data_IF_968226239696
#
_entry.id   IF_968226239696
#
_cell.length_a   1.000
_cell.length_b   1.000
_cell.length_c   1.000
_cell.angle_alpha   90.00
_cell.angle_beta   90.00
_cell.angle_gamma   90.00
#
_symmetry.space_group_name_H-M   'P 1'
#
loop_
_entity.id
_entity.type
_entity.pdbx_description
1 polymer ?
#
# COMPACT_ATOMS: atom_id res chain seq x y z
N UNK A 1 9.33 35.49 4.95
CA UNK A 1 8.82 34.76 4.67
C UNK A 1 9.56 33.32 3.93
N UNK A 2 10.15 32.69 5.10
CA UNK A 2 10.68 31.29 5.08
C UNK A 2 9.91 29.92 5.43
N UNK A 3 9.17 30.52 6.75
CA UNK A 3 8.42 29.07 7.57
C UNK A 3 7.27 28.57 6.90
N UNK A 4 7.07 28.47 5.51
CA UNK A 4 5.66 27.93 5.02
C UNK A 4 6.42 26.76 4.26
N UNK A 5 7.68 26.09 3.72
CA UNK A 5 8.39 25.24 3.49
C UNK A 5 8.24 24.09 3.88
N UNK A 6 8.83 24.54 5.41
CA UNK A 6 9.45 22.96 6.53
C UNK A 6 8.21 22.08 6.78
N UNK A 7 7.61 23.15 7.09
CA UNK A 7 6.14 22.16 7.62
C UNK A 7 5.16 21.10 6.70
N UNK A 8 5.43 21.83 5.28
CA UNK A 8 5.08 20.85 4.13
C UNK A 8 5.60 19.23 3.55
N UNK A 9 7.19 19.47 4.08
CA UNK A 9 8.06 18.12 3.19
C UNK A 9 7.60 17.33 4.33
N UNK A 10 7.27 16.86 5.22
CA UNK A 10 6.57 15.66 6.14
C UNK A 10 5.28 15.04 5.31
N UNK A 11 4.61 15.52 4.60
CA UNK A 11 3.88 15.36 4.07
C UNK A 11 3.55 14.78 2.50
N UNK A 12 4.64 15.74 2.01
CA UNK A 12 4.69 14.95 0.69
C UNK A 12 5.25 14.18 0.81
N UNK A 13 6.95 13.89 2.03
CA UNK A 13 7.71 12.61 1.61
C UNK A 13 6.85 11.31 2.20
N UNK A 14 6.07 10.84 3.04
CA UNK A 14 4.49 10.17 2.91
C UNK A 14 4.20 9.73 1.83
N UNK A 15 3.79 10.61 1.05
CA UNK A 15 2.85 10.79 -0.52
C UNK A 15 4.19 10.22 -1.51
N UNK A 16 5.12 10.41 -1.57
CA UNK A 16 6.31 10.03 -2.21
C UNK A 16 6.44 8.34 -1.98
N UNK A 17 6.59 8.13 -0.95
CA UNK A 17 6.56 6.71 -0.28
C UNK A 17 5.24 6.21 -0.32
N UNK A 18 4.15 6.43 -0.82
CA UNK A 18 2.98 5.66 -0.83
C UNK A 18 2.86 5.44 -1.99
N UNK A 19 3.36 6.30 -3.05
CA UNK A 19 3.65 6.87 -4.74
C UNK A 19 4.33 5.34 -5.25
N UNK A 20 5.85 5.63 -4.76
CA UNK A 20 7.06 4.31 -4.87
C UNK A 20 6.46 3.00 -4.59
N UNK A 21 6.21 3.06 -3.61
CA UNK A 21 5.32 1.86 -2.77
C UNK A 21 4.66 1.30 -3.60
N UNK A 22 3.12 1.84 -3.96
CA UNK A 22 2.69 1.68 -4.85
C UNK A 22 3.09 0.98 -6.05
N UNK A 23 3.77 1.43 -6.87
CA UNK A 23 4.76 1.14 -8.23
C UNK A 23 5.10 -0.09 -8.14
N UNK A 24 6.35 -0.12 -7.23
CA UNK A 24 7.00 -1.19 -6.92
C UNK A 24 6.26 -2.80 -6.77
N UNK A 25 4.92 -2.52 -6.45
CA UNK A 25 3.66 -3.57 -6.03
C UNK A 25 3.13 -3.60 -7.08
N UNK A 26 2.97 -2.73 -8.10
CA UNK A 26 2.16 -3.01 -9.77
C UNK A 26 3.03 -4.07 -10.18
N UNK A 27 4.46 -3.62 -10.35
CA UNK A 27 5.48 -4.28 -11.02
C UNK A 27 5.20 -5.85 -11.13
N UNK A 28 5.17 -6.51 -9.81
CA UNK A 28 5.07 -7.82 -9.59
C UNK A 28 4.01 -8.09 -10.25
N UNK A 29 2.67 -7.76 -10.43
CA UNK A 29 1.35 -8.07 -10.57
C UNK A 29 1.32 -7.80 -12.14
N UNK A 30 1.86 -6.65 -12.64
CA UNK A 30 2.06 -6.90 -14.18
C UNK A 30 2.76 -7.83 -15.13
N UNK A 31 3.50 -8.37 -14.08
CA UNK A 31 4.71 -9.61 -14.77
C UNK A 31 4.08 -10.56 -14.98
N UNK A 32 3.40 -11.06 -13.40
CA UNK A 32 2.33 -12.51 -13.17
C UNK A 32 1.02 -12.19 -14.15
N UNK A 33 0.58 -11.47 -14.35
CA UNK A 33 -0.52 -11.20 -14.86
C UNK A 33 -0.26 -11.56 -16.69
N UNK A 34 1.01 -11.17 -17.37
CA UNK A 34 1.25 -11.22 -18.42
C UNK A 34 1.80 -12.80 -18.44
N UNK A 35 1.86 -13.38 -17.37
CA UNK A 35 2.46 -15.11 -17.93
C UNK A 35 3.69 -15.47 -17.35
N UNK A 36 4.22 -14.35 -16.32
CA UNK A 36 5.87 -14.54 -16.15
C UNK A 36 5.60 -15.54 -14.21
N UNK A 37 6.27 -16.31 -14.63
CA UNK A 37 6.00 -17.67 -13.31
C UNK A 37 7.17 -17.40 -12.25
N UNK A 38 8.51 -16.29 -12.50
CA UNK A 38 8.98 -16.22 -11.34
C UNK A 38 8.81 -15.73 -9.84
N UNK A 39 9.09 -16.11 -9.17
CA UNK A 39 8.86 -15.58 -7.94
C UNK A 39 7.95 -17.08 -6.89
N UNK A 40 7.15 -17.61 -7.85
CA UNK A 40 5.76 -18.03 -7.12
C UNK A 40 5.85 -19.20 -6.57
N UNK A 41 7.58 -19.94 -6.95
CA UNK A 41 7.66 -21.46 -6.31
C UNK A 41 7.83 -21.96 -8.21
N UNK A 42 9.23 -22.28 -8.54
CA UNK A 42 9.45 -22.64 -9.94
C UNK A 42 8.95 -24.12 -9.62
N UNK A 43 7.60 -24.57 -10.39
CA UNK A 43 7.29 -26.05 -10.87
C UNK A 43 6.21 -26.53 -9.49
N UNK A 44 6.14 -25.84 -9.07
CA UNK A 44 4.64 -26.10 -7.56
C UNK A 44 3.46 -26.34 -8.44
N UNK A 45 2.86 -27.62 -8.43
CA UNK A 45 1.68 -28.09 -9.57
C UNK A 45 0.86 -26.74 -8.95
N UNK A 46 0.33 -26.08 -7.77
CA UNK A 46 -0.16 -25.29 -7.14
C UNK A 46 -0.52 -24.00 -7.85
N UNK A 47 0.98 -23.49 -7.99
CA UNK A 47 1.30 -22.16 -9.37
C UNK A 47 0.75 -22.34 -10.41
N UNK A 48 1.38 -23.37 -11.21
CA UNK A 48 0.77 -23.83 -12.79
C UNK A 48 -0.49 -23.84 -12.52
N UNK A 49 -1.15 -24.79 -11.72
CA UNK A 49 -2.70 -24.71 -11.72
C UNK A 49 -3.55 -23.56 -11.52
N UNK A 50 -2.80 -22.36 -10.73
CA UNK A 50 -3.36 -20.85 -10.67
C UNK A 50 -3.36 -19.99 -11.95
N UNK A 51 -2.10 -20.72 -12.77
CA UNK A 51 -2.10 -19.34 -14.04
C UNK A 51 -2.76 -20.54 -14.92
N UNK A 52 -3.24 -21.21 -15.12
CA UNK A 52 -4.68 -21.72 -16.05
C UNK A 52 -6.07 -21.58 -15.49
N UNK A 53 -5.84 -20.63 -14.21
CA UNK A 53 -7.16 -20.10 -13.88
C UNK A 53 -7.64 -18.62 -14.24
N UNK A 54 -8.46 -18.24 -14.63
CA UNK A 54 -8.88 -16.86 -15.36
C UNK A 54 -8.94 -15.68 -14.07
N UNK A 55 -9.32 -16.53 -12.91
CA UNK A 55 -9.48 -16.10 -11.72
C UNK A 55 -7.81 -14.97 -11.05
N UNK A 56 -7.22 -16.13 -11.59
CA UNK A 56 -5.53 -15.23 -11.40
C UNK A 56 -5.06 -14.09 -12.06
N UNK A 57 -5.16 -14.25 -13.18
CA UNK A 57 -5.69 -13.16 -13.84
C UNK A 57 -6.11 -11.90 -13.91
N UNK A 58 -7.84 -12.22 -13.40
CA UNK A 58 -8.34 -10.65 -13.12
C UNK A 58 -7.94 -10.50 -11.55
N UNK A 59 -7.30 -11.25 -10.29
CA UNK A 59 -6.72 -11.08 -9.37
C UNK A 59 -5.37 -10.10 -9.57
N UNK A 60 -4.86 -10.52 -10.36
CA UNK A 60 -3.47 -9.06 -10.39
C UNK A 60 -3.64 -8.11 -11.67
N UNK A 61 -4.71 -7.99 -11.73
CA UNK A 61 -4.92 -6.84 -12.53
C UNK A 61 -5.91 -6.05 -12.05
N UNK A 62 -6.99 -6.71 -10.61
CA UNK A 62 -7.35 -5.78 -9.84
C UNK A 62 -5.71 -4.73 -8.60
N UNK A 63 -5.34 -6.06 -8.49
CA UNK A 63 -3.89 -5.56 -7.86
C UNK A 63 -3.87 -4.59 -8.26
N UNK A 64 -3.26 -4.37 -9.54
CA UNK A 64 -2.61 -3.50 -10.69
C UNK A 64 -3.62 -2.03 -10.30
N UNK A 65 -4.77 -2.08 -10.98
CA UNK A 65 -5.71 -1.47 -10.53
C UNK A 65 -5.60 0.05 -9.21
N UNK A 66 -5.66 -1.05 -8.11
CA UNK A 66 -5.61 -0.67 -6.69
C UNK A 66 -4.53 0.10 -6.52
N UNK A 67 -3.03 -0.42 -6.80
CA UNK A 67 -1.62 0.02 -6.61
C UNK A 67 -1.70 1.61 -7.80
N UNK A 68 -2.26 1.64 -8.72
CA UNK A 68 -2.48 2.47 -9.87
C UNK A 68 -2.89 3.83 -8.63
N UNK A 69 -4.57 3.37 -7.99
CA UNK A 69 -5.35 4.22 -7.17
C UNK A 69 -4.31 4.53 -5.93
N UNK A 70 -3.98 3.95 -5.44
CA UNK A 70 -2.68 4.34 -4.59
C UNK A 70 -1.63 5.65 -4.92
N UNK A 71 -1.19 5.38 -6.64
CA UNK A 71 -0.55 6.41 -6.66
C UNK A 71 -1.15 7.72 -6.90
N UNK A 72 -2.09 7.14 -7.32
CA UNK A 72 -3.63 8.60 -7.63
C UNK A 72 -3.82 9.08 -6.40
N UNK A 73 -3.96 8.72 -5.42
CA UNK A 73 -3.71 9.08 -4.04
C UNK A 73 -3.09 9.93 -3.22
N UNK A 74 -1.69 9.62 -3.21
CA UNK A 74 -0.54 10.21 -2.66
C UNK A 74 -0.71 11.14 -3.89
N UNK A 75 -1.11 11.33 -5.43
CA UNK A 75 -0.41 12.52 -5.78
C UNK A 75 -1.74 13.08 -5.33
N UNK A 76 -3.10 13.38 -5.21
CA UNK A 76 -4.32 14.17 -4.84
C UNK A 76 -3.70 14.86 -3.70
N UNK A 77 -3.07 14.08 -2.66
CA UNK A 77 -2.71 14.38 -1.21
C UNK A 77 -2.00 15.26 -1.23
N UNK A 78 -0.76 15.31 -2.24
CA UNK A 78 0.55 15.93 -1.99
C UNK A 78 0.72 16.99 -3.17
N UNK A 79 -0.63 17.38 -4.06
CA UNK A 79 -1.11 18.15 -4.28
C UNK A 79 -1.91 19.02 -3.87
N UNK A 80 -2.57 20.41 -3.62
CA UNK A 80 -3.75 21.15 -3.59
C UNK A 80 -4.62 20.85 -3.94
N UNK A 81 -4.76 19.49 -4.81
CA UNK A 81 -5.86 19.24 -5.64
C UNK A 81 -6.85 18.82 -4.90
N UNK A 82 -8.03 19.81 -4.86
CA UNK A 82 -9.95 19.33 -4.82
C UNK A 82 -9.89 19.79 -3.41
N UNK A 83 -11.05 19.67 -2.73
CA UNK A 83 -11.58 20.26 -1.65
C UNK A 83 -11.94 19.11 -1.20
N UNK A 84 -12.19 19.71 0.59
CA UNK A 84 -12.06 19.64 1.75
C UNK A 84 -12.81 18.11 1.97
N UNK A 85 -13.85 17.88 1.05
CA UNK A 85 -14.59 16.50 1.44
C UNK A 85 -13.93 15.67 0.22
N UNK A 86 -13.39 15.86 -1.09
CA UNK A 86 -12.54 14.46 -1.52
C UNK A 86 -11.07 14.43 -0.70
N UNK A 87 -10.49 15.38 0.14
CA UNK A 87 -9.54 14.82 1.15
C UNK A 87 -10.05 13.87 2.02
N UNK A 88 -11.13 14.13 2.62
CA UNK A 88 -11.39 13.72 3.82
C UNK A 88 -11.95 12.02 3.25
N UNK A 89 -12.45 11.48 2.20
CA UNK A 89 -12.35 10.30 1.32
C UNK A 89 -11.39 9.56 1.00
N UNK A 90 -9.91 10.45 0.44
CA UNK A 90 -8.88 10.11 0.37
C UNK A 90 -8.41 9.44 1.15
N UNK A 91 -8.45 10.30 2.31
CA UNK A 91 -7.66 10.03 3.95
C UNK A 91 -8.31 8.88 3.91
N UNK A 92 -9.63 8.35 4.17
CA UNK A 92 -10.58 7.55 4.45
C UNK A 92 -10.25 6.42 3.87
N UNK A 93 -10.15 6.55 2.27
CA UNK A 93 -9.51 5.05 1.53
C UNK A 93 -7.82 4.83 1.85
N UNK A 94 -6.88 5.50 2.06
CA UNK A 94 -5.85 5.43 2.49
C UNK A 94 -5.67 4.44 3.84
N UNK A 95 -6.53 5.02 4.74
CA UNK A 95 -7.18 4.18 6.43
C UNK A 95 -7.55 3.09 5.86
N UNK A 96 -8.23 2.72 5.48
CA UNK A 96 -8.86 1.33 4.73
C UNK A 96 -7.94 0.31 4.61
N UNK A 97 -6.91 0.96 2.70
CA UNK A 97 -6.01 0.15 2.55
C UNK A 97 -5.37 -0.14 3.44
N UNK A 98 -4.44 0.61 4.10
CA UNK A 98 -3.35 0.73 5.19
C UNK A 98 -3.95 -0.63 6.14
N UNK A 99 -5.27 -0.69 6.53
CA UNK A 99 -5.67 -1.76 7.71
C UNK A 99 -5.88 -2.69 6.79
N UNK A 100 -6.50 -2.81 5.83
CA UNK A 100 -6.58 -4.50 4.98
C UNK A 100 -5.13 -4.63 4.73
N UNK A 101 -3.96 -3.84 4.30
CA UNK A 101 -2.52 -4.77 3.99
C UNK A 101 -2.03 -4.37 5.17
N UNK A 102 -2.62 -4.19 6.44
CA UNK A 102 -1.84 -4.58 7.89
C UNK A 102 -2.55 -5.96 8.39
N UNK A 103 -3.92 -6.34 7.92
CA UNK A 103 -4.47 -7.62 8.39
C UNK A 103 -3.68 -8.63 7.52
N UNK A 104 -3.67 -8.48 5.99
CA UNK A 104 -2.72 -9.83 5.45
C UNK A 104 -1.43 -9.57 5.78
N UNK A 105 -0.94 -8.67 5.82
CA UNK A 105 0.91 -9.20 5.72
C UNK A 105 1.06 -9.19 7.79
N UNK A 106 0.21 -8.92 8.46
CA UNK A 106 0.26 -9.21 9.85
C UNK A 106 -0.43 -10.57 9.93
N UNK A 107 -1.42 -11.40 9.51
CA UNK A 107 -1.62 -12.50 9.99
C UNK A 107 -0.65 -12.99 9.39
N UNK A 108 -0.05 -12.96 7.83
CA UNK A 108 1.06 -13.77 7.25
C UNK A 108 2.91 -13.61 8.37
N UNK A 109 2.75 -12.66 8.28
CA UNK A 109 3.86 -12.63 10.17
C UNK A 109 3.47 -13.71 10.59
N UNK A 110 2.61 -13.67 11.45
CA UNK A 110 2.12 -14.47 12.72
C UNK A 110 2.26 -16.08 12.39
N UNK A 111 2.11 -15.99 11.23
CA UNK A 111 1.93 -17.78 10.20
C UNK A 111 3.37 -18.06 10.13
N UNK A 112 4.08 -16.76 9.59
CA UNK A 112 5.46 -17.20 9.26
C UNK A 112 6.48 -17.62 10.96
N UNK A 113 6.34 -17.00 11.63
CA UNK A 113 6.60 -17.20 13.02
C UNK A 113 5.73 -18.09 14.06
N UNK A 114 5.24 -18.25 13.75
CA UNK A 114 4.71 -20.05 14.19
C UNK A 114 5.08 -21.11 14.02
N UNK A 115 5.59 -21.07 11.90
CA UNK A 115 6.20 -22.11 11.24
C UNK A 115 7.56 -22.31 12.07
N UNK A 116 8.37 -21.15 11.99
CA UNK A 116 9.69 -20.55 12.94
C UNK A 116 9.88 -21.37 13.99
N UNK A 117 8.87 -21.15 14.66
CA UNK A 117 8.85 -21.95 16.20
C UNK A 117 8.76 -23.05 16.75
N UNK A 118 8.24 -23.56 15.95
CA UNK A 118 7.68 -24.66 15.64
C UNK A 118 8.49 -26.10 15.16
N UNK A 119 9.49 -25.39 14.41
CA UNK A 119 10.69 -25.85 13.78
C UNK A 119 10.44 -26.59 12.45
N UNK A 120 9.24 -25.87 11.88
CA UNK A 120 7.72 -27.05 11.40
C UNK A 120 8.79 -26.60 9.15
N UNK A 121 10.05 -25.42 9.38
CA UNK A 121 10.23 -24.95 8.33
C UNK A 121 10.66 -25.52 7.33
N UNK A 122 10.82 -27.06 7.28
CA UNK A 122 11.66 -28.06 6.06
C UNK A 122 10.68 -27.99 5.04
N UNK A 123 9.49 -27.62 4.91
CA UNK A 123 8.81 -27.82 3.65
C UNK A 123 7.83 -27.17 3.78
N UNK A 124 7.00 -25.93 4.25
CA UNK A 124 5.75 -25.59 4.07
C UNK A 124 5.73 -24.12 3.89
N UNK A 125 6.86 -23.22 4.26
CA UNK A 125 6.17 -22.11 4.21
C UNK A 125 7.86 -21.18 2.85
N UNK A 126 7.02 -21.15 1.27
CA UNK A 126 7.52 -20.49 0.49
C UNK A 126 8.66 -18.98 0.89
N UNK A 127 9.91 -19.26 0.49
CA UNK A 127 10.43 -18.12 0.72
C UNK A 127 10.42 -16.65 0.45
N UNK A 128 9.47 -16.79 -0.63
CA UNK A 128 8.91 -15.95 -1.13
C UNK A 128 8.03 -15.28 -0.15
N UNK A 129 7.45 -15.77 0.77
CA UNK A 129 6.41 -14.92 1.66
C UNK A 129 7.59 -13.97 2.57
N UNK A 130 8.31 -14.34 2.89
CA UNK A 130 9.56 -13.76 4.05
C UNK A 130 9.81 -13.08 3.39
N UNK A 131 9.64 -12.50 2.23
CA UNK A 131 9.85 -11.04 1.18
C UNK A 131 8.53 -10.62 1.38
N UNK A 132 7.18 -11.32 0.76
CA UNK A 132 6.09 -10.57 0.54
C UNK A 132 5.63 -10.11 1.68
N UNK A 133 5.30 -10.57 2.80
CA UNK A 133 4.63 -10.13 3.91
C UNK A 133 5.03 -9.22 4.90
N UNK A 134 6.46 -8.76 4.98
CA UNK A 134 6.56 -7.57 5.08
C UNK A 134 6.76 -6.27 4.77
N UNK A 135 6.93 -6.88 2.82
CA UNK A 135 6.69 -5.73 2.29
C UNK A 135 4.73 -5.46 2.05
N UNK A 136 4.11 -6.14 2.54
CA UNK A 136 2.72 -5.91 2.99
C UNK A 136 2.34 -4.81 4.28
N UNK A 137 3.42 -5.17 5.25
CA UNK A 137 3.37 -4.57 6.10
C UNK A 137 3.78 -3.37 6.37
N UNK A 138 4.84 -3.04 5.20
CA UNK A 138 5.52 -1.65 4.81
C UNK A 138 4.66 -0.97 4.65
N UNK A 139 3.67 -1.40 3.07
CA UNK A 139 2.73 -0.93 2.75
C UNK A 139 1.70 -0.18 3.43
N UNK A 140 1.31 -0.97 4.45
CA UNK A 140 0.50 -0.48 5.28
C UNK A 140 0.97 0.57 6.41
N UNK A 141 1.87 0.66 7.18
CA UNK A 141 2.54 1.92 8.13
C UNK A 141 3.17 2.93 6.74
N UNK A 142 3.01 2.54 5.41
CA UNK A 142 3.22 3.84 4.70
C UNK A 142 1.99 4.56 4.43
N UNK A 143 0.84 3.59 4.09
CA UNK A 143 -0.86 4.37 3.85
C UNK A 143 -1.33 4.92 5.61
N UNK A 144 -1.12 4.62 6.68
CA UNK A 144 -1.63 4.59 7.87
C UNK A 144 -1.08 6.02 8.41
N UNK A 145 0.40 5.78 7.93
CA UNK A 145 0.96 7.05 8.32
C UNK A 145 1.15 8.70 7.43
N UNK A 146 0.37 8.15 6.15
CA UNK A 146 -0.18 9.24 5.31
C UNK A 146 -1.11 9.75 5.89
N UNK A 147 -1.91 8.86 6.00
CA UNK A 147 -3.90 9.19 6.38
C UNK A 147 -3.38 9.55 7.81
N UNK A 148 -3.01 9.26 8.88
CA UNK A 148 -2.80 9.68 10.41
C UNK A 148 -1.83 11.65 9.86
N UNK A 149 -1.14 11.80 9.13
CA UNK A 149 -0.33 12.86 8.75
C UNK A 149 -1.47 14.03 8.25
N UNK A 150 -2.46 13.88 7.49
CA UNK A 150 -3.58 14.38 6.84
C UNK A 150 -4.38 14.80 8.19
N UNK A 151 -4.90 13.79 8.67
CA UNK A 151 -6.26 13.70 9.56
C UNK A 151 -5.61 14.72 10.40
N UNK A 152 -4.41 15.10 11.05
CA UNK A 152 -3.77 16.06 11.75
C UNK A 152 -3.72 17.33 11.75
N UNK A 153 -3.81 17.76 10.54
CA UNK A 153 -3.75 19.17 10.17
C UNK A 153 -5.49 19.61 10.21
N UNK A 154 -5.40 20.36 11.29
CA UNK A 154 -6.71 21.59 11.39
C UNK A 154 -7.00 21.96 10.15
N UNK A 155 -7.72 22.08 9.47
CA UNK A 155 -8.47 23.97 8.73
C UNK A 155 -8.28 24.96 9.75
N UNK A 156 -7.11 25.20 9.60
CA UNK A 156 -6.50 26.60 9.64
C UNK A 156 -7.44 27.96 9.19
N UNK A 157 -8.45 27.47 9.23
CA UNK A 157 -9.27 28.52 8.46
C UNK A 157 -10.44 29.07 8.40
N UNK A 158 -10.81 29.43 9.50
CA UNK A 158 -11.68 29.95 10.10
C UNK A 158 -12.00 31.08 10.88
N UNK A 159 -10.67 32.08 11.13
CA UNK A 159 -10.31 33.22 11.76
C UNK A 159 -9.85 34.16 10.98
N UNK A 160 -10.36 34.67 9.71
CA UNK A 160 -9.93 35.83 9.70
C UNK A 160 -11.06 37.04 9.42
N UNK A 161 -10.92 37.66 10.54
CA UNK A 161 -11.95 38.59 11.18
C UNK A 161 -12.25 39.73 10.01
N UNK A 162 -13.19 39.69 9.40
CA UNK A 162 -13.55 40.35 8.41
C UNK A 162 -13.26 41.94 9.57
N UNK A 163 -12.68 42.15 8.54
CA UNK A 163 -11.97 43.92 9.11
C UNK A 163 -13.03 44.73 8.67
N UNK A 164 -13.40 45.92 9.49
CA UNK A 164 -14.68 46.93 9.16
C UNK A 164 -14.70 47.37 7.79
#
# INVERSE_FOLDING_TARGET
MASGRTARWPGVAWCVAVGAWSLVFAVPHIYWAAGGRTGLGTRTTAADAAFDQLWFFVYNLVIVVLAVCGVVVALVLAGDWGGFLLRRWLVFAATLAGVALLLRGGLGMIVIVADLASAALDNRTPLILLVIEPYFVLGALLFLGMAAHYRRRPSEETTSPRRP
#
